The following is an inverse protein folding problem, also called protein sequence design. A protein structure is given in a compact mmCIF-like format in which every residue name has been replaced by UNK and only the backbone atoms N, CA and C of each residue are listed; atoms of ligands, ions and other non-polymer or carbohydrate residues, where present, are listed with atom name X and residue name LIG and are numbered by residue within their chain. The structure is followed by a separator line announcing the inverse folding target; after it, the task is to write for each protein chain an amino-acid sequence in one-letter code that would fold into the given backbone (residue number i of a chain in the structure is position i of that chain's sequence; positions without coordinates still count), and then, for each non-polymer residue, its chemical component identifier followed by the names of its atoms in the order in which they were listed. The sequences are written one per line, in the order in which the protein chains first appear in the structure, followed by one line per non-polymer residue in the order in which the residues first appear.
data_IF_506704732676
#
_entry.id   IF_506704732676
#
_cell.length_a   1.000
_cell.length_b   1.000
_cell.length_c   1.000
_cell.angle_alpha   90.00
_cell.angle_beta   90.00
_cell.angle_gamma   90.00
#
_symmetry.space_group_name_H-M   'P 1'
#
loop_
_entity.id
_entity.type
_entity.pdbx_description
1 polymer ?
#
# COMPACT_ATOMS: atom_id res chain seq x y z
N UNK A 1 -42.30 -63.69 -11.93
CA UNK A 1 -41.30 -63.84 -12.93
C UNK A 1 -39.87 -63.55 -11.74
N UNK A 2 -39.75 -64.66 -11.26
CA UNK A 2 -38.49 -65.62 -11.07
C UNK A 2 -37.10 -64.61 -10.61
N UNK A 3 -36.51 -64.52 -9.44
CA UNK A 3 -35.93 -65.34 -8.52
C UNK A 3 -34.33 -65.02 -8.50
N UNK A 4 -33.83 -64.23 -7.63
CA UNK A 4 -32.93 -64.90 -6.66
C UNK A 4 -31.59 -65.66 -7.63
N UNK A 5 -30.57 -64.61 -7.02
CA UNK A 5 -29.44 -66.00 -6.23
C UNK A 5 -28.35 -65.41 -5.52
N UNK A 6 -28.06 -65.36 -3.93
CA UNK A 6 -26.66 -65.05 -3.55
C UNK A 6 -25.62 -66.03 -4.32
N UNK A 7 -24.32 -65.33 -4.09
CA UNK A 7 -23.33 -66.73 -3.57
C UNK A 7 -21.68 -65.79 -3.17
N UNK A 8 -21.73 -65.60 -1.98
CA UNK A 8 -20.18 -65.71 -1.99
C UNK A 8 -19.28 -66.42 -2.10
N UNK A 9 -17.91 -66.10 -2.36
CA UNK A 9 -16.47 -66.77 -2.29
C UNK A 9 -15.65 -66.29 -1.79
N UNK A 10 -15.15 -66.89 -0.61
CA UNK A 10 -14.16 -66.39 0.15
C UNK A 10 -12.48 -66.64 -0.41
N UNK A 11 -11.74 -65.10 -0.06
CA UNK A 11 -9.92 -65.18 -0.08
C UNK A 11 -9.26 -65.68 -1.35
N UNK A 12 -8.33 -64.77 -1.53
CA UNK A 12 -7.43 -65.04 -1.56
C UNK A 12 -6.12 -63.63 -1.91
N UNK A 13 -4.95 -63.54 -0.56
CA UNK A 13 -4.19 -62.29 -0.83
C UNK A 13 -3.41 -62.96 -1.94
N UNK A 14 -2.89 -62.04 -2.83
CA UNK A 14 -1.67 -62.23 -3.03
C UNK A 14 -0.35 -60.63 -2.43
N UNK A 15 0.92 -61.27 -2.31
CA UNK A 15 1.59 -60.73 -1.95
C UNK A 15 2.10 -59.05 -2.56
N UNK A 16 2.75 -58.51 -1.87
CA UNK A 16 4.01 -57.64 -1.81
C UNK A 16 4.88 -57.40 -3.49
N UNK A 17 4.90 -56.22 -4.05
CA UNK A 17 5.70 -55.78 -4.68
C UNK A 17 5.98 -54.23 -4.85
N UNK A 18 7.16 -53.86 -4.58
CA UNK A 18 7.81 -52.06 -4.81
C UNK A 18 7.44 -51.74 -5.89
N UNK A 19 6.79 -50.68 -6.31
CA UNK A 19 7.61 -49.48 -6.28
C UNK A 19 6.65 -47.74 -6.45
N UNK A 20 6.75 -46.92 -6.01
CA UNK A 20 6.95 -45.48 -6.73
C UNK A 20 5.40 -45.35 -7.43
N UNK A 21 4.67 -44.80 -7.31
CA UNK A 21 4.28 -43.04 -8.00
C UNK A 21 4.14 -41.91 -6.81
N UNK A 22 4.63 -40.76 -7.01
CA UNK A 22 4.49 -39.94 -6.34
C UNK A 22 3.12 -39.08 -6.50
N UNK A 23 2.32 -38.51 -5.02
CA UNK A 23 1.51 -37.63 -5.01
C UNK A 23 1.02 -37.31 -4.01
N UNK A 24 0.10 -36.88 -3.24
CA UNK A 24 0.57 -36.33 -1.93
C UNK A 24 1.00 -35.96 -0.60
N UNK A 25 1.79 -35.02 -0.12
CA UNK A 25 0.29 -33.78 0.37
C UNK A 25 1.46 -32.48 0.42
N UNK A 26 1.81 -31.76 -0.40
CA UNK A 26 1.65 -30.64 0.86
C UNK A 26 0.61 -29.38 0.53
N UNK A 27 -0.17 -29.96 1.48
CA UNK A 27 -1.60 -29.41 1.94
C UNK A 27 -0.97 -28.13 2.61
N UNK A 28 -0.51 -26.78 2.09
CA UNK A 28 -0.29 -25.51 3.21
C UNK A 28 -1.54 -24.89 3.47
N UNK A 29 -1.44 -26.05 5.01
CA UNK A 29 -2.95 -25.32 5.49
C UNK A 29 -2.29 -23.36 6.37
N UNK A 30 -2.60 -23.25 5.11
CA UNK A 30 -2.65 -21.19 5.63
C UNK A 30 -4.34 -21.20 6.18
N UNK A 31 -4.69 -21.62 7.69
CA UNK A 31 -5.82 -21.05 8.05
C UNK A 31 -5.40 -19.60 8.56
N UNK A 32 -5.92 -18.65 7.07
CA UNK A 32 -6.33 -17.13 7.42
C UNK A 32 -6.95 -17.21 8.55
N UNK A 33 -5.98 -16.20 9.56
CA UNK A 33 -6.88 -15.66 10.83
C UNK A 33 -8.02 -15.05 10.11
N UNK A 34 -9.20 -15.59 10.74
CA UNK A 34 -10.75 -14.53 10.98
C UNK A 34 -10.74 -13.26 11.52
N UNK A 35 -9.78 -13.06 11.83
CA UNK A 35 -9.73 -12.02 12.26
C UNK A 35 -9.20 -10.60 11.50
N UNK A 36 -9.72 -9.58 11.13
CA UNK A 36 -9.32 -8.51 9.88
C UNK A 36 -7.73 -7.97 10.20
N UNK A 37 -7.17 -7.68 8.81
CA UNK A 37 -5.64 -7.27 8.82
C UNK A 37 -5.24 -5.64 9.84
N UNK A 38 -4.42 -5.87 10.02
CA UNK A 38 -4.23 -4.44 10.94
C UNK A 38 -3.84 -3.44 10.04
N UNK A 39 -4.22 -2.27 10.37
CA UNK A 39 -4.50 -1.16 9.97
C UNK A 39 -2.92 -0.71 10.00
N UNK A 40 -1.59 -0.60 9.10
CA UNK A 40 -0.68 0.29 9.01
C UNK A 40 -0.22 1.46 8.32
N UNK A 41 -0.88 1.32 7.29
CA UNK A 41 -1.14 3.06 6.48
C UNK A 41 -2.02 3.08 5.87
N UNK A 42 -2.27 4.89 5.81
CA UNK A 42 -2.79 5.25 4.96
C UNK A 42 -2.30 6.38 3.95
N UNK A 43 -2.75 6.33 2.77
CA UNK A 43 -2.20 7.32 1.72
C UNK A 43 -3.50 7.99 1.35
N UNK A 44 -3.45 9.39 1.33
CA UNK A 44 -4.29 10.20 0.48
C UNK A 44 -3.18 10.61 -0.67
N UNK A 45 -3.61 10.51 -1.82
CA UNK A 45 -2.31 10.72 -2.83
C UNK A 45 -3.43 12.00 -4.01
N UNK A 46 -2.36 12.65 -4.80
CA UNK A 46 -2.83 13.45 -5.71
C UNK A 46 -3.36 15.16 -4.88
N UNK A 47 -2.64 15.30 -3.81
CA UNK A 47 -3.06 16.74 -3.18
C UNK A 47 -2.32 17.89 -4.09
N UNK A 48 -2.84 18.87 -4.27
CA UNK A 48 -2.82 19.90 -5.03
C UNK A 48 -2.85 21.56 -3.88
N UNK A 49 -3.14 21.27 -2.91
CA UNK A 49 -3.52 22.55 -2.08
C UNK A 49 -2.46 22.23 -0.66
N UNK A 50 -2.16 23.21 -0.15
CA UNK A 50 -1.71 22.79 1.12
C UNK A 50 -3.28 23.02 2.27
N UNK A 51 -4.45 23.60 2.02
CA UNK A 51 -5.50 23.41 2.77
C UNK A 51 -5.67 22.22 2.48
N UNK A 52 -5.85 21.39 1.48
CA UNK A 52 -6.09 19.77 1.85
C UNK A 52 -5.40 18.84 2.47
N UNK A 53 -4.55 19.35 2.38
CA UNK A 53 -3.29 18.86 2.88
C UNK A 53 -3.27 18.34 4.73
N UNK A 54 -3.35 20.14 5.26
CA UNK A 54 -4.27 19.90 6.37
C UNK A 54 -5.14 19.43 6.99
N UNK A 55 -6.25 19.41 6.20
CA UNK A 55 -7.90 18.58 6.28
C UNK A 55 -7.54 17.17 6.56
N UNK A 56 -6.71 16.81 5.62
CA UNK A 56 -6.30 15.34 4.79
C UNK A 56 -5.23 14.80 6.76
N UNK A 57 -4.85 15.64 7.13
CA UNK A 57 -3.89 14.93 8.43
C UNK A 57 -5.11 15.24 9.46
N UNK A 58 -5.75 16.55 9.85
CA UNK A 58 -6.67 16.91 10.48
C UNK A 58 -8.06 15.65 10.95
N UNK A 59 -8.21 15.32 9.62
CA UNK A 59 -9.54 14.64 9.73
C UNK A 59 -8.87 13.10 9.79
N UNK A 60 -7.75 12.44 9.77
CA UNK A 60 -6.90 11.18 9.36
C UNK A 60 -7.07 11.45 11.46
N UNK A 61 -6.08 12.31 11.86
CA UNK A 61 -6.16 12.80 13.30
C UNK A 61 -7.42 12.05 14.28
N UNK A 62 -8.32 13.02 13.94
CA UNK A 62 -9.78 13.00 14.32
C UNK A 62 -10.45 11.66 13.83
N UNK A 63 -10.72 11.39 13.12
CA UNK A 63 -11.55 10.33 12.58
C UNK A 63 -10.74 8.38 13.14
N UNK A 64 -9.54 9.06 12.75
CA UNK A 64 -8.89 7.17 13.48
C UNK A 64 -8.06 7.50 14.57
N UNK A 65 -8.25 8.31 15.74
CA UNK A 65 -8.43 8.51 16.68
C UNK A 65 -6.79 8.56 17.52
N UNK A 66 -6.18 9.30 16.41
CA UNK A 66 -4.30 8.84 16.26
C UNK A 66 -3.37 9.03 17.32
N UNK A 67 -4.30 10.64 17.59
CA UNK A 67 -3.52 11.03 19.16
C UNK A 67 -3.78 10.51 20.63
N UNK A 68 -4.63 9.22 20.35
CA UNK A 68 -4.51 8.28 21.78
C UNK A 68 -3.88 7.22 21.69
N UNK A 69 -3.77 6.76 20.54
CA UNK A 69 -3.19 5.27 19.86
C UNK A 69 -2.70 4.54 20.50
N UNK A 70 -3.20 3.21 21.48
CA UNK A 70 -2.17 2.84 22.54
C UNK A 70 -0.54 2.07 21.80
N UNK A 71 -1.37 1.55 20.58
CA UNK A 71 0.11 0.61 19.93
C UNK A 71 0.90 1.71 19.19
N UNK A 72 1.24 0.51 18.14
CA UNK A 72 1.73 1.50 17.26
C UNK A 72 1.01 1.87 15.95
N UNK A 73 1.19 3.41 15.57
CA UNK A 73 0.26 3.95 14.79
C UNK A 73 0.34 3.64 13.20
N UNK A 74 -0.59 3.78 13.11
CA UNK A 74 -0.86 3.87 11.02
C UNK A 74 0.13 4.90 10.44
N UNK A 75 0.93 4.90 9.50
CA UNK A 75 1.27 5.81 8.95
C UNK A 75 0.33 6.72 7.52
N UNK A 76 0.44 7.88 7.85
CA UNK A 76 -0.07 8.62 7.20
C UNK A 76 0.43 9.30 5.95
N UNK A 77 0.10 9.23 4.82
CA UNK A 77 1.20 9.85 3.84
C UNK A 77 0.51 10.53 2.88
N UNK A 78 0.40 12.05 2.61
CA UNK A 78 0.07 13.24 2.13
C UNK A 78 0.83 13.26 0.28
N UNK A 79 0.22 12.55 -0.87
CA UNK A 79 1.06 12.46 -2.06
C UNK A 79 0.80 13.42 -2.47
N UNK A 80 1.80 14.56 -3.08
CA UNK A 80 1.83 15.36 -4.36
C UNK A 80 2.52 14.40 -5.63
N UNK A 81 1.64 14.77 -7.13
CA UNK A 81 2.33 14.48 -8.29
C UNK A 81 3.24 15.28 -9.08
N UNK A 82 4.56 14.98 -9.13
CA UNK A 82 5.59 16.10 -9.88
C UNK A 82 5.65 15.70 -11.74
N UNK A 83 4.84 14.91 -11.47
CA UNK A 83 4.54 14.19 -13.08
C UNK A 83 3.75 15.15 -14.05
N UNK A 84 4.35 15.48 -14.94
CA UNK A 84 3.77 17.03 -15.95
C UNK A 84 2.37 16.67 -16.42
N UNK A 85 2.19 15.26 -16.73
CA UNK A 85 1.24 14.69 -17.78
C UNK A 85 -0.13 14.44 -16.79
N UNK A 86 -0.13 14.80 -14.94
CA UNK A 86 -1.17 14.40 -14.30
C UNK A 86 -2.21 15.40 -14.26
N UNK A 87 -3.32 15.14 -14.19
CA UNK A 87 -4.37 16.31 -13.84
C UNK A 87 -4.21 17.31 -12.67
N UNK A 88 -3.41 16.31 -11.93
CA UNK A 88 -2.97 16.99 -10.33
C UNK A 88 -1.67 16.90 -10.30
N UNK A 89 -0.62 17.61 -11.43
CA UNK A 89 0.63 18.15 -10.96
C UNK A 89 0.70 19.44 -10.33
N UNK A 90 2.05 19.26 -9.40
CA UNK A 90 1.92 20.02 -8.82
C UNK A 90 3.76 20.37 -9.11
N UNK A 91 4.65 21.98 -8.77
CA UNK A 91 5.62 22.61 -9.02
C UNK A 91 6.57 21.70 -7.82
N UNK A 92 7.74 21.74 -7.86
CA UNK A 92 8.28 22.13 -6.39
C UNK A 92 7.99 22.83 -5.36
N UNK A 93 7.82 23.77 -5.80
CA UNK A 93 7.47 25.06 -4.66
C UNK A 93 5.95 24.63 -4.09
N UNK A 94 5.10 24.44 -4.94
CA UNK A 94 3.60 24.14 -4.03
C UNK A 94 3.58 22.60 -3.27
N UNK A 95 4.76 21.67 -3.71
CA UNK A 95 4.88 20.61 -3.67
C UNK A 95 5.31 20.81 -1.71
N UNK A 96 6.10 21.63 -1.81
CA UNK A 96 7.02 22.33 -0.47
C UNK A 96 6.08 22.86 0.64
N UNK A 97 5.00 23.85 -0.14
CA UNK A 97 3.78 24.46 0.62
C UNK A 97 3.19 23.43 1.28
N UNK A 98 2.56 22.29 0.48
CA UNK A 98 1.90 21.22 0.90
C UNK A 98 2.85 20.56 1.87
N UNK A 99 3.90 19.90 1.57
CA UNK A 99 4.90 19.45 3.15
C UNK A 99 4.77 20.13 4.12
N UNK A 100 4.99 21.49 4.27
CA UNK A 100 4.84 22.69 5.00
C UNK A 100 3.34 22.25 6.21
N UNK A 101 2.52 22.15 5.01
CA UNK A 101 1.10 22.36 5.62
C UNK A 101 0.76 20.80 6.40
N UNK A 102 1.34 19.87 5.78
CA UNK A 102 1.37 18.38 6.23
C UNK A 102 2.00 18.24 7.88
N UNK A 103 3.22 18.72 8.03
CA UNK A 103 3.98 18.85 9.14
C UNK A 103 3.89 19.74 10.27
N UNK A 104 3.17 21.02 10.13
CA UNK A 104 1.95 22.05 11.02
C UNK A 104 1.28 21.27 11.42
N UNK A 105 0.28 20.40 10.31
CA UNK A 105 -1.32 19.63 10.59
C UNK A 105 -0.94 18.72 11.45
N UNK A 106 0.13 18.24 11.50
CA UNK A 106 0.19 16.98 12.60
C UNK A 106 0.95 17.33 13.54
N UNK A 107 1.58 18.54 13.57
CA UNK A 107 1.97 19.27 14.95
C UNK A 107 1.07 19.92 15.83
N UNK A 108 -0.37 20.27 15.34
CA UNK A 108 -1.15 20.68 16.30
C UNK A 108 -1.96 19.46 16.07
N UNK A 109 -2.40 18.62 15.54
CA UNK A 109 -3.05 17.09 16.00
C UNK A 109 -2.36 15.92 16.90
N UNK A 110 -1.22 16.05 16.92
CA UNK A 110 -0.20 15.04 17.46
C UNK A 110 0.72 15.20 18.54
N UNK A 111 1.11 14.87 19.53
CA UNK A 111 2.43 14.60 20.01
C UNK A 111 3.76 14.79 19.24
N UNK A 112 4.99 15.08 20.10
CA UNK A 112 6.13 15.24 19.56
C UNK A 112 6.38 13.81 18.63
N UNK A 113 6.43 12.66 19.65
CA UNK A 113 6.61 11.03 19.15
C UNK A 113 5.69 10.78 18.44
N UNK A 114 4.95 11.17 17.65
CA UNK A 114 4.16 10.81 16.86
C UNK A 114 3.88 11.19 15.52
N UNK A 115 4.77 12.68 15.32
CA UNK A 115 4.53 13.70 14.02
C UNK A 115 5.01 12.48 13.16
N UNK A 116 6.33 11.99 13.11
CA UNK A 116 7.17 11.29 12.24
C UNK A 116 5.96 10.37 11.33
N UNK A 117 5.13 9.47 11.53
CA UNK A 117 3.72 8.91 10.84
C UNK A 117 2.94 9.28 10.00
N UNK A 118 3.22 10.89 9.92
CA UNK A 118 2.44 12.02 9.13
C UNK A 118 3.45 12.20 8.49
N UNK A 119 3.48 11.88 7.06
CA UNK A 119 4.59 12.41 6.10
C UNK A 119 3.91 12.51 4.60
N UNK A 120 4.71 13.61 4.10
CA UNK A 120 4.39 14.11 2.53
C UNK A 120 5.45 12.79 1.80
N UNK A 121 4.66 12.71 0.56
CA UNK A 121 5.12 11.80 -0.27
C UNK A 121 5.29 12.49 -1.52
N UNK A 122 6.42 12.87 -2.42
CA UNK A 122 6.43 12.77 -3.94
C UNK A 122 6.42 12.19 -4.93
N UNK A 123 5.74 12.02 -5.75
CA UNK A 123 4.90 10.71 -6.60
C UNK A 123 5.75 11.56 -8.13
N UNK A 124 6.67 10.49 -8.78
CA UNK A 124 7.34 10.83 -10.24
C UNK A 124 6.76 9.49 -11.01
N UNK A 125 7.06 9.77 -11.69
CA UNK A 125 6.62 8.71 -13.33
C UNK A 125 7.72 8.69 -14.57
N UNK A 126 8.69 8.16 -14.91
CA UNK A 126 9.47 8.05 -15.63
C UNK A 126 10.63 8.91 -16.00
N UNK A 127 10.77 10.33 -14.60
CA UNK A 127 11.54 11.01 -14.83
C UNK A 127 13.32 10.05 -14.11
N UNK A 128 14.12 10.64 -14.40
CA UNK A 128 15.55 10.93 -14.34
C UNK A 128 15.87 10.85 -12.69
N UNK A 129 16.95 10.08 -12.45
CA UNK A 129 17.45 9.92 -10.86
C UNK A 129 17.11 11.55 -10.36
N UNK A 130 18.71 12.12 -11.16
CA UNK A 130 18.81 13.84 -10.79
C UNK A 130 18.08 14.48 -10.48
N UNK A 131 16.67 14.63 -11.20
CA UNK A 131 15.27 14.92 -11.42
C UNK A 131 14.77 15.20 -10.12
N UNK A 132 14.32 13.48 -9.66
CA UNK A 132 13.49 13.26 -8.98
C UNK A 132 14.50 13.68 -7.25
N UNK A 133 16.27 13.42 -7.19
CA UNK A 133 16.64 14.01 -6.08
C UNK A 133 16.26 15.72 -6.12
N UNK A 134 17.23 16.26 -6.80
CA UNK A 134 16.91 17.61 -6.90
C UNK A 134 15.41 18.19 -6.66
N UNK A 135 14.47 17.65 -6.78
CA UNK A 135 13.14 17.80 -6.81
C UNK A 135 12.46 17.29 -5.40
N UNK A 136 12.90 16.44 -4.65
CA UNK A 136 12.68 16.08 -3.36
C UNK A 136 13.35 17.02 -2.53
N UNK A 137 14.58 17.44 -2.85
CA UNK A 137 15.38 18.30 -2.11
C UNK A 137 14.64 19.94 -2.02
N UNK A 138 14.38 19.83 -3.38
CA UNK A 138 13.31 21.67 -3.52
C UNK A 138 12.14 21.22 -2.36
N UNK A 139 11.50 20.38 -2.57
CA UNK A 139 10.57 20.62 -2.03
C UNK A 139 10.12 19.92 -0.39
N UNK A 140 11.59 19.76 -0.04
CA UNK A 140 11.74 19.35 1.38
C UNK A 140 10.93 17.59 1.57
N UNK A 141 10.65 17.06 0.50
CA UNK A 141 10.36 15.45 0.43
C UNK A 141 11.55 14.52 1.05
N UNK A 142 11.30 14.01 2.38
CA UNK A 142 11.68 12.76 2.21
C UNK A 142 11.41 11.55 1.71
N UNK A 143 10.38 11.16 1.37
CA UNK A 143 9.80 10.28 0.33
C UNK A 143 9.66 9.97 -0.90
N UNK A 144 10.36 9.71 -2.08
CA UNK A 144 9.95 9.77 -3.68
C UNK A 144 9.08 8.16 -4.16
N UNK A 145 7.77 7.80 -4.38
CA UNK A 145 7.27 7.38 -4.81
C UNK A 145 7.61 6.70 -6.39
N UNK A 146 7.69 6.01 -7.13
CA UNK A 146 8.44 5.51 -8.49
C UNK A 146 7.37 4.87 -8.44
N UNK A 147 6.16 5.58 -9.38
CA UNK A 147 5.04 5.19 -9.86
C UNK A 147 5.61 4.89 -11.32
N UNK A 148 6.65 3.99 -11.95
CA UNK A 148 6.59 3.74 -13.61
C UNK A 148 7.09 2.24 -13.18
N UNK A 149 7.27 1.75 -14.68
CA UNK A 149 7.84 0.05 -14.80
C UNK A 149 8.50 -0.31 -13.78
N UNK A 150 8.76 -1.34 -13.74
CA UNK A 150 9.66 -2.12 -12.78
C UNK A 150 11.15 -1.82 -13.22
N UNK A 151 11.61 -1.91 -14.46
CA UNK A 151 12.28 -1.48 -14.99
C UNK A 151 13.07 -0.35 -15.44
N UNK A 152 12.63 0.71 -15.40
CA UNK A 152 12.36 2.19 -14.64
C UNK A 152 12.84 2.38 -13.04
N UNK A 153 11.87 1.68 -12.63
CA UNK A 153 12.28 1.40 -10.77
C UNK A 153 13.75 0.95 -10.60
N UNK A 154 13.99 0.01 -11.57
CA UNK A 154 15.39 -0.39 -10.81
C UNK A 154 16.51 0.50 -11.28
N UNK A 155 16.38 0.82 -12.92
CA UNK A 155 17.19 2.13 -13.13
C UNK A 155 17.41 3.50 -11.85
N UNK A 156 16.61 3.71 -11.70
CA UNK A 156 16.32 4.92 -10.96
C UNK A 156 17.11 4.93 -9.59
N UNK A 157 16.66 3.24 -9.52
CA UNK A 157 17.79 2.93 -7.77
C UNK A 157 19.11 2.74 -8.02
N UNK A 158 19.46 1.85 -9.34
CA UNK A 158 20.82 1.95 -9.67
C UNK A 158 21.45 3.43 -10.07
N UNK A 159 20.73 4.18 -10.44
CA UNK A 159 21.27 6.39 -10.68
C UNK A 159 21.33 6.48 -9.81
N UNK A 160 20.10 6.32 -8.99
CA UNK A 160 19.95 7.12 -7.28
C UNK A 160 21.78 6.97 -6.54
N UNK A 161 22.01 5.43 -6.49
CA UNK A 161 23.04 5.27 -6.17
C UNK A 161 24.71 5.53 -6.58
N UNK A 162 24.38 6.03 -7.59
CA UNK A 162 25.56 6.31 -8.51
C UNK A 162 25.76 8.16 -8.08
N UNK A 163 24.64 8.66 -7.95
CA UNK A 163 24.93 10.09 -8.17
C UNK A 163 25.31 10.16 -6.27
N UNK A 164 24.97 9.35 -5.40
CA UNK A 164 24.92 9.22 -3.87
C UNK A 164 26.47 8.19 -3.58
N UNK A 165 27.72 8.06 -4.47
CA UNK A 165 29.14 7.69 -4.20
C UNK A 165 28.65 5.84 -4.13
N UNK A 166 27.92 5.32 -4.84
CA UNK A 166 27.30 4.32 -4.44
C UNK A 166 26.63 3.36 -2.88
N UNK A 167 26.28 4.43 -2.72
CA UNK A 167 25.35 4.22 -1.31
C UNK A 167 23.96 5.11 -1.48
N UNK A 168 23.13 4.58 -1.16
CA UNK A 168 21.85 5.30 -0.77
C UNK A 168 21.51 6.69 -0.09
N UNK A 169 21.06 7.44 -0.45
CA UNK A 169 20.77 9.03 0.17
C UNK A 169 20.13 8.54 1.70
N UNK A 170 21.03 8.77 3.06
CA UNK A 170 20.75 8.51 4.20
C UNK A 170 18.96 9.69 4.48
N UNK A 171 18.77 10.64 3.79
CA UNK A 171 17.94 11.14 4.20
C UNK A 171 16.43 10.91 2.92
N UNK A 172 16.74 10.14 1.93
CA UNK A 172 15.35 9.55 1.18
C UNK A 172 14.81 8.46 1.28
N UNK A 173 13.77 8.13 1.69
CA UNK A 173 13.22 7.10 1.37
C UNK A 173 12.47 7.01 0.00
N UNK A 174 12.48 5.55 -0.19
CA UNK A 174 10.88 5.50 -1.83
C UNK A 174 10.50 4.58 -1.54
N UNK A 175 9.37 4.83 -2.30
CA UNK A 175 8.06 3.38 -2.39
C UNK A 175 8.42 3.02 -3.94
N UNK A 176 8.15 1.54 -3.65
CA UNK A 176 7.79 1.23 -5.00
C UNK A 176 6.37 0.45 -6.00
N UNK A 177 6.13 0.89 -7.16
CA UNK A 177 4.68 0.76 -7.61
C UNK A 177 4.70 -0.87 -8.20
N UNK A 178 3.93 -1.60 -7.78
CA UNK A 178 3.74 -2.89 -8.79
C UNK A 178 1.79 -2.97 -9.59
N UNK A 179 2.09 -3.70 -10.23
CA UNK A 179 0.22 -4.18 -10.83
C UNK A 179 -0.01 -5.38 -9.85
N UNK A 180 -1.14 -4.97 -9.93
CA UNK A 180 -1.83 -6.36 -9.67
C UNK A 180 -1.00 -7.53 -10.20
N UNK A 181 -0.76 -9.06 -9.59
CA UNK A 181 -0.64 -10.11 -10.14
C UNK A 181 1.17 -10.28 -10.20
N UNK A 182 1.62 -8.56 -10.25
CA UNK A 182 3.29 -8.73 -10.24
C UNK A 182 4.00 -8.56 -8.62
N UNK A 183 2.74 -8.92 -7.94
CA UNK A 183 3.04 -9.63 -6.41
C UNK A 183 3.97 -10.45 -6.08
N UNK A 184 4.42 -10.51 -6.86
CA UNK A 184 5.27 -12.48 -6.65
C UNK A 184 6.55 -12.31 -7.73
N UNK A 185 7.70 -11.71 -7.44
CA UNK A 185 8.67 -12.26 -8.12
C UNK A 185 9.31 -12.34 -7.15
N UNK A 186 9.76 -13.18 -7.06
CA UNK A 186 11.34 -14.37 -6.12
C UNK A 186 12.43 -13.78 -7.27
N UNK A 187 13.49 -12.73 -7.10
CA UNK A 187 14.47 -12.75 -8.19
C UNK A 187 15.37 -13.50 -8.26
N UNK A 188 15.01 -13.72 -9.90
CA UNK A 188 16.04 -14.84 -10.42
C UNK A 188 17.27 -14.48 -10.57
N UNK A 189 18.00 -15.10 -9.60
CA UNK A 189 19.47 -14.70 -9.79
C UNK A 189 20.37 -15.10 -10.72
N UNK A 190 20.96 -14.33 -11.60
CA UNK A 190 21.81 -14.62 -12.97
C UNK A 190 23.57 -14.99 -12.26
N UNK A 191 23.92 -15.76 -12.63
CA UNK A 191 25.48 -15.81 -11.98
C UNK A 191 26.55 -15.61 -12.91
N UNK A 192 26.38 -13.62 -12.75
CA UNK A 192 27.71 -13.43 -13.32
C UNK A 192 28.00 -12.00 -12.80
N UNK A 193 29.31 -11.63 -12.42
CA UNK A 193 29.69 -10.80 -11.04
C UNK A 193 29.01 -11.05 -10.00
N UNK A 194 29.97 -10.08 -8.97
CA UNK A 194 29.51 -10.11 -7.68
C UNK A 194 27.93 -8.82 -7.89
N UNK A 195 26.51 -9.15 -7.51
CA UNK A 195 26.10 -7.94 -7.44
C UNK A 195 26.47 -6.79 -6.76
N UNK A 196 26.55 -5.54 -6.93
CA UNK A 196 26.64 -4.23 -6.32
C UNK A 196 25.31 -4.63 -4.78
N UNK A 197 25.51 -4.51 -3.93
CA UNK A 197 24.70 -4.37 -2.91
C UNK A 197 23.56 -4.23 -2.83
N UNK A 198 22.31 -4.34 -2.78
CA UNK A 198 21.16 -4.13 -3.24
C UNK A 198 20.41 -3.40 -2.55
N UNK A 199 19.64 -2.14 -3.06
CA UNK A 199 18.86 -1.24 -2.55
C UNK A 199 18.46 -1.31 -1.29
N UNK A 200 18.17 -0.35 -0.08
CA UNK A 200 17.05 -0.49 0.84
C UNK A 200 16.01 -1.01 0.41
N UNK A 201 15.04 -1.88 1.12
CA UNK A 201 14.07 -2.01 1.00
C UNK A 201 13.08 -0.98 0.75
N UNK A 202 12.06 -1.15 0.00
CA UNK A 202 11.13 0.17 -0.16
C UNK A 202 10.39 0.42 1.11
N UNK A 203 10.33 1.11 1.26
CA UNK A 203 9.24 2.08 2.98
C UNK A 203 7.39 1.08 2.78
N UNK A 204 7.00 1.31 1.61
CA UNK A 204 5.98 0.51 1.12
C UNK A 204 6.11 -0.07 -0.34
N UNK A 205 4.89 -0.66 -0.62
CA UNK A 205 4.74 -1.17 -2.00
C UNK A 205 3.64 -0.86 -2.27
N UNK A 206 3.07 -0.13 -3.49
CA UNK A 206 2.04 0.36 -3.65
C UNK A 206 1.49 -0.47 -5.04
N UNK A 207 0.22 -1.32 -4.85
CA UNK A 207 -0.27 -2.34 -5.61
C UNK A 207 -1.52 -1.78 -6.33
N UNK A 208 -1.26 -1.02 -7.60
CA UNK A 208 -2.15 -0.15 -8.30
C UNK A 208 -2.15 -0.63 -9.69
N UNK A 209 -3.62 -0.83 -10.37
CA UNK A 209 -4.24 -1.43 -11.18
C UNK A 209 -4.03 -0.42 -12.36
N UNK A 210 -3.34 0.81 -12.12
CA UNK A 210 -2.92 1.53 -13.07
C UNK A 210 -3.67 2.07 -14.19
N UNK A 211 -5.12 2.75 -13.89
CA UNK A 211 -6.30 2.91 -14.60
C UNK A 211 -5.93 4.34 -14.31
N UNK A 212 -6.10 5.41 -13.15
CA UNK A 212 -5.90 6.35 -12.94
C UNK A 212 -7.37 7.60 -12.90
N UNK A 213 -8.10 6.82 -13.83
CA UNK A 213 -9.55 7.48 -14.19
C UNK A 213 -10.40 6.87 -12.51
N UNK A 214 -10.20 6.11 -11.80
CA UNK A 214 -10.81 6.39 -10.46
C UNK A 214 -11.85 4.91 -10.66
N UNK A 215 -11.94 4.38 -11.74
CA UNK A 215 -12.65 3.15 -11.66
C UNK A 215 -12.15 1.51 -10.72
N UNK A 216 -12.89 0.90 -9.73
CA UNK A 216 -12.33 0.15 -9.09
C UNK A 216 -12.15 -1.19 -9.72
N UNK A 217 -10.98 -2.42 -9.16
CA UNK A 217 -10.92 -3.28 -9.73
C UNK A 217 -11.57 -4.30 -9.56
N UNK A 218 -11.79 -5.44 -10.60
CA UNK A 218 -12.31 -6.50 -9.71
C UNK A 218 -11.39 -7.58 -8.98
N UNK A 219 -11.52 -7.01 -7.48
CA UNK A 219 -10.99 -8.19 -6.33
C UNK A 219 -10.16 -9.70 -6.61
N UNK A 220 -11.51 -9.90 -7.06
CA UNK A 220 -11.50 -11.69 -7.27
C UNK A 220 -10.64 -12.01 -8.27
N UNK A 221 -10.38 -10.99 -9.16
CA UNK A 221 -10.13 -11.47 -10.71
C UNK A 221 -8.11 -11.31 -10.37
N UNK A 222 -7.29 -11.11 -9.35
CA UNK A 222 -6.28 -11.08 -9.21
C UNK A 222 -5.97 -11.75 -7.75
N UNK A 223 -4.27 -12.17 -7.64
CA UNK A 223 -3.76 -12.58 -6.51
C UNK A 223 -2.86 -11.94 -5.56
N UNK A 224 -2.68 -11.40 -4.69
CA UNK A 224 -2.54 -10.37 -3.73
C UNK A 224 -1.62 -10.58 -2.97
N UNK A 225 -0.53 -10.04 -2.60
CA UNK A 225 0.65 -10.27 -1.84
C UNK A 225 0.46 -11.04 -0.22
N UNK A 226 0.65 -12.01 0.01
CA UNK A 226 0.36 -12.79 0.92
C UNK A 226 2.04 -12.27 2.08
N UNK A 227 2.28 -11.21 2.30
CA UNK A 227 3.64 -11.02 2.71
C UNK A 227 3.10 -9.83 4.26
N UNK A 228 3.98 -10.09 4.98
CA UNK A 228 3.85 -8.93 6.41
C UNK A 228 4.89 -7.81 6.28
N UNK A 229 5.48 -7.80 4.82
CA UNK A 229 5.73 -6.57 4.13
C UNK A 229 4.84 -5.27 4.25
N UNK A 230 4.75 -4.25 5.01
CA UNK A 230 4.12 -2.74 4.07
C UNK A 230 3.67 -2.95 2.78
N UNK A 231 2.47 -3.14 2.98
CA UNK A 231 2.09 -2.21 1.12
C UNK A 231 0.99 -2.18 1.03
N UNK A 232 0.22 -1.31 0.09
CA UNK A 232 -1.17 -0.27 0.19
C UNK A 232 -1.90 -1.03 -1.45
N UNK A 233 -3.00 -0.89 -1.31
CA UNK A 233 -3.87 -1.08 -2.48
C UNK A 233 -4.67 0.34 -2.72
N UNK A 234 -4.51 0.78 -4.17
CA UNK A 234 -4.75 1.40 -4.53
C UNK A 234 -5.17 1.42 -6.05
N UNK A 235 -6.32 1.96 -6.42
CA UNK A 235 -7.23 1.98 -7.45
C UNK A 235 -8.53 1.90 -7.24
N UNK A 236 -9.12 3.18 -7.61
CA UNK A 236 -10.76 3.21 -7.60
C UNK A 236 -11.57 3.37 -5.92
N UNK A 237 -10.74 3.20 -4.72
CA UNK A 237 -11.11 3.32 -3.54
C UNK A 237 -11.73 4.36 -3.31
N UNK A 238 -12.80 4.06 -2.86
CA UNK A 238 -13.66 5.27 -1.61
C UNK A 238 -14.61 4.54 -1.07
N UNK A 239 -15.44 5.51 0.20
CA UNK A 239 -15.96 5.16 1.07
C UNK A 239 -17.35 3.99 1.05
N UNK A 240 -18.23 3.90 0.14
CA UNK A 240 -18.55 2.66 -0.49
C UNK A 240 -18.00 1.47 -0.70
N UNK A 241 -16.94 1.46 -1.21
CA UNK A 241 -15.74 0.20 -1.61
C UNK A 241 -14.89 -0.26 -0.84
N UNK A 242 -14.40 0.16 0.26
CA UNK A 242 -13.18 0.11 0.35
C UNK A 242 -12.95 -1.05 1.87
N UNK A 243 -14.27 -1.22 2.28
CA UNK A 243 -14.86 -2.15 3.28
C UNK A 243 -14.59 -3.40 3.06
N UNK A 244 -15.33 -3.70 1.44
CA UNK A 244 -15.30 -4.63 0.73
C UNK A 244 -13.74 -4.80 -0.23
N UNK A 245 -12.75 -4.12 -0.15
CA UNK A 245 -11.94 -4.20 -1.00
C UNK A 245 -10.70 -5.04 0.54
N UNK A 246 -10.73 -4.17 1.50
CA UNK A 246 -10.51 -4.75 2.64
C UNK A 246 -10.49 -6.25 2.91
N UNK A 247 -12.16 -6.37 3.17
CA UNK A 247 -12.32 -7.76 3.48
C UNK A 247 -12.00 -8.82 2.51
N UNK A 248 -11.91 -8.68 1.05
CA UNK A 248 -11.25 -9.43 -0.44
C UNK A 248 -9.56 -9.41 -0.14
N UNK A 249 -9.34 -8.56 -0.25
CA UNK A 249 -7.67 -8.46 -0.36
C UNK A 249 -6.91 -8.57 1.22
N UNK A 250 -7.37 -8.05 1.93
CA UNK A 250 -6.91 -8.15 3.35
C UNK A 250 -5.53 -6.86 3.41
N UNK A 251 -5.36 -6.06 2.41
CA UNK A 251 -4.32 -5.21 2.68
C UNK A 251 -3.80 -4.41 3.74
N UNK A 252 -2.70 -4.54 4.40
CA UNK A 252 -1.99 -3.50 5.68
C UNK A 252 -2.02 -2.28 5.64
N UNK A 253 -2.87 -1.31 4.36
CA UNK A 253 -3.12 -0.18 3.91
C UNK A 253 -3.51 0.15 3.45
N UNK A 254 -3.81 1.12 2.93
CA UNK A 254 -4.94 1.80 1.05
C UNK A 254 -4.50 3.14 0.93
N UNK A 255 -4.69 3.53 -0.27
CA UNK A 255 -4.38 4.50 -0.74
C UNK A 255 -5.34 5.20 -1.56
N UNK A 256 -5.68 6.35 -1.68
CA UNK A 256 -7.23 6.57 -2.48
C UNK A 256 -6.90 7.85 -2.85
N UNK A 257 -7.48 8.41 -4.26
CA UNK A 257 -7.14 9.27 -5.07
C UNK A 257 -8.28 10.68 -5.38
N UNK A 258 -9.48 9.78 -6.42
CA UNK A 258 -10.24 10.05 -6.78
C UNK A 258 -11.24 10.22 -5.80
N UNK A 259 -11.83 8.87 -4.83
CA UNK A 259 -13.10 8.72 -4.46
C UNK A 259 -13.36 9.66 -3.01
N UNK A 260 -11.84 10.71 -2.87
CA UNK A 260 -11.96 11.70 -2.17
C UNK A 260 -11.91 13.12 -2.79
N UNK A 261 -12.23 12.85 -3.88
CA UNK A 261 -12.24 14.71 -4.95
C UNK A 261 -13.30 15.03 -5.13
N UNK A 262 -13.48 16.26 -5.16
CA UNK A 262 -15.24 17.38 -5.48
C UNK A 262 -15.30 16.20 -6.90
N UNK A 263 -16.18 16.11 -7.14
CA UNK A 263 -16.91 15.52 -9.01
C UNK A 263 -16.44 17.25 -9.48
N UNK A 264 -15.89 17.00 -10.78
CA UNK A 264 -16.03 17.61 -11.73
C UNK A 264 -17.50 18.82 -12.07
N UNK A 265 -16.80 19.72 -12.17
CA UNK A 265 -17.65 21.13 -12.33
C UNK A 265 -18.44 20.90 -13.51
N UNK A 266 -19.38 20.68 -14.06
CA UNK A 266 -20.25 20.76 -15.14
C UNK A 266 -20.21 21.51 -16.68
N UNK A 267 -19.28 22.78 -15.35
CA UNK A 267 -19.91 24.31 -16.03
C UNK A 267 -18.26 24.85 -16.29
N UNK A 268 -17.25 24.18 -15.98
CA UNK A 268 -15.75 24.59 -15.94
C UNK A 268 -14.59 24.09 -17.39
N UNK A 269 -15.37 25.44 -18.29
CA UNK A 269 -14.44 24.79 -19.88
C UNK A 269 -12.58 24.15 -19.26
N UNK A 270 -12.03 25.13 -18.36
CA UNK A 270 -10.73 24.57 -17.95
C UNK A 270 -11.22 23.63 -16.67
N UNK A 271 -10.66 22.70 -16.42
CA UNK A 271 -10.92 21.84 -15.06
C UNK A 271 -9.48 22.41 -14.18
N UNK A 272 -10.07 23.33 -12.82
CA UNK A 272 -9.11 23.56 -12.15
C UNK A 272 -8.56 22.09 -11.52
N UNK A 273 -7.82 22.19 -11.16
CA UNK A 273 -6.74 21.28 -10.47
C UNK A 273 -7.92 20.07 -9.34
N UNK A 274 -7.88 19.51 -9.61
CA UNK A 274 -9.11 18.44 -8.48
C UNK A 274 -8.72 19.32 -7.35
N UNK A 275 -9.63 19.31 -6.16
CA UNK A 275 -9.67 19.38 -4.74
C UNK A 275 -10.19 18.41 -3.71
N UNK A 276 -9.66 18.09 -2.86
CA UNK A 276 -10.24 16.97 -2.05
C UNK A 276 -11.65 17.60 -1.16
N UNK A 277 -12.69 16.63 -1.16
CA UNK A 277 -13.91 16.93 -0.48
C UNK A 277 -13.63 16.47 0.81
N UNK A 278 -14.13 17.42 1.81
CA UNK A 278 -13.50 17.06 3.23
C UNK A 278 -14.55 15.90 3.68
N UNK A 279 -16.27 15.81 3.55
CA UNK A 279 -17.24 15.46 3.69
C UNK A 279 -16.46 13.67 3.15
N UNK A 280 -16.25 13.55 1.83
CA UNK A 280 -15.47 12.26 1.42
C UNK A 280 -14.37 11.63 2.20
N UNK A 281 -13.58 12.84 2.67
CA UNK A 281 -12.22 11.87 3.38
C UNK A 281 -13.20 11.85 5.08
N UNK A 282 -14.02 12.52 5.39
CA UNK A 282 -14.54 12.15 6.90
C UNK A 282 -15.19 10.56 6.35
N UNK A 283 -15.91 9.88 5.60
CA UNK A 283 -16.29 9.20 4.99
C UNK A 283 -15.81 8.08 4.62
N UNK A 284 -14.92 8.33 4.05
CA UNK A 284 -13.31 7.30 3.71
C UNK A 284 -12.96 6.90 5.18
N UNK A 285 -12.11 8.06 5.59
CA UNK A 285 -11.49 7.27 7.19
C UNK A 285 -12.90 6.94 8.48
N UNK A 286 -14.20 7.20 8.54
CA UNK A 286 -14.64 6.33 8.93
C UNK A 286 -14.89 4.81 8.41
N UNK A 287 -15.31 4.47 7.22
CA UNK A 287 -15.10 3.19 6.26
C UNK A 287 -13.63 2.91 6.49
N UNK A 288 -12.94 3.09 6.64
CA UNK A 288 -11.30 2.61 6.79
C UNK A 288 -11.34 2.08 8.65
N UNK A 289 -11.70 2.95 9.42
CA UNK A 289 -12.15 2.76 10.80
C UNK A 289 -12.83 1.58 11.01
N UNK A 290 -14.29 1.10 10.41
CA UNK A 290 -14.94 -0.18 10.70
C UNK A 290 -14.30 -1.17 9.76
N UNK A 291 -13.78 -1.28 8.84
CA UNK A 291 -13.23 -2.13 7.78
C UNK A 291 -12.02 -2.73 8.55
N UNK A 292 -11.28 -1.86 9.13
CA UNK A 292 -9.78 -2.80 9.84
C UNK A 292 -10.31 -2.60 11.16
N UNK A 293 -11.66 -2.72 11.89
CA UNK A 293 -11.98 -2.77 12.88
C UNK A 293 -10.90 -2.22 14.28
N UNK A 294 -10.70 -0.71 13.56
CA UNK A 294 -9.58 0.21 14.06
C UNK A 294 -10.49 1.21 15.26
N UNK A 295 -10.18 0.93 16.33
CA UNK A 295 -10.85 1.73 17.41
C UNK A 295 -9.40 2.88 18.20
N UNK A 296 -8.22 3.02 17.18
CA UNK A 296 -6.75 3.57 18.26
C UNK A 296 -6.79 2.72 19.56
N UNK A 297 -6.90 1.63 20.15
CA UNK A 297 -6.80 0.71 20.85
C UNK A 297 -6.63 -0.51 20.11
N UNK A 298 -6.04 -1.04 19.39
CA UNK A 298 -5.69 -1.97 19.55
C UNK A 298 -4.98 -2.75 20.55
N UNK A 299 -5.19 -3.07 21.14
CA UNK A 299 -5.23 -4.18 22.52
C UNK A 299 -3.31 -4.47 22.63
N UNK A 300 -3.11 -4.29 23.88
CA UNK A 300 -2.28 -4.59 25.14
C UNK A 300 -2.92 -6.26 25.38
N UNK A 301 -4.11 -6.70 24.85
CA UNK A 301 -4.59 -8.25 25.12
C UNK A 301 -4.08 -9.53 24.57
N UNK A 302 -3.04 -9.48 23.70
CA UNK A 302 -1.95 -10.45 23.60
C UNK A 302 -0.40 -10.50 23.53
N UNK A 303 -0.54 -9.74 24.80
CA UNK A 303 0.55 -10.38 25.67
C UNK A 303 0.57 -10.91 27.04
N UNK A 304 -0.69 -11.60 26.99
CA UNK A 304 -1.10 -12.56 28.56
C UNK A 304 -1.13 -13.70 27.85
N UNK A 305 -0.60 -15.02 27.41
CA UNK A 305 -0.62 -16.01 27.23
C UNK A 305 0.27 -16.69 26.19
N UNK A 306 1.06 -17.63 27.19
CA UNK A 306 2.06 -18.51 26.58
C UNK A 306 3.33 -17.30 26.83
N UNK A 307 3.77 -17.66 28.40
CA UNK A 307 5.07 -17.66 28.70
C UNK A 307 5.87 -18.90 28.01
N UNK A 308 7.36 -19.50 27.06
CA UNK A 308 7.38 -20.74 26.71
C UNK A 308 8.24 -20.86 27.72
N UNK A 309 8.86 -22.39 28.38
CA UNK A 309 9.22 -22.31 29.17
C UNK A 309 11.06 -22.38 29.18
#
# INVERSE_FOLDING_TARGET
MASADARELSAKRPSSSSSSSRGSAFLCSLRASDAAPRLRGVKVCGVTHPEDAAWIVETACARLNLARAAAAMPQIFVGCILWARSRRVVTAAEACGIAVAVREAAARALPRRRREYVRPVAVFVDEPAEHIARTCEQAEMGIAQLHGTSAWQQRVLQEMRQLYGGRWPEWLEYAAVHKPGDATVRPMRSPTSPPPPPPPPPLYRLVDPGRGDGRALDWHAHSWPASDEMWMLAGGLHAGNVGEAVRIVRPPGVDVATGVEWPPSADVATPARPRKARHRLEAFFDAIREAYHWDGTEDAVRASGDTPP
#
